data_IF_991294638516
#
_entry.id   IF_991294638516
#
_cell.length_a   1.000
_cell.length_b   1.000
_cell.length_c   1.000
_cell.angle_alpha   90.00
_cell.angle_beta   90.00
_cell.angle_gamma   90.00
#
_symmetry.space_group_name_H-M   'P 1'
#
loop_
_entity.id
_entity.type
_entity.pdbx_description
1 polymer ?
#
# COMPACT_ATOMS: atom_id res chain seq x y z
N UNK A 1 6.95 -0.37 -24.91
CA UNK A 1 7.63 0.94 -23.61
C UNK A 1 7.14 0.67 -22.39
N UNK A 2 7.53 1.00 -21.46
CA UNK A 2 7.11 1.25 -19.87
C UNK A 2 6.68 2.79 -19.91
N UNK A 3 5.38 2.99 -19.50
CA UNK A 3 5.02 4.16 -19.18
C UNK A 3 5.33 4.82 -18.11
N UNK A 4 5.29 6.01 -18.20
CA UNK A 4 5.46 6.83 -16.46
C UNK A 4 4.10 6.86 -16.03
N UNK A 5 3.28 6.12 -16.07
CA UNK A 5 1.90 5.72 -15.46
C UNK A 5 1.89 4.96 -13.90
N UNK A 6 1.20 4.91 -13.16
CA UNK A 6 0.44 4.31 -11.74
C UNK A 6 -0.44 4.42 -11.55
N UNK A 7 -1.65 2.75 -12.76
CA UNK A 7 -2.82 2.69 -12.26
C UNK A 7 -3.00 2.27 -11.26
N UNK A 8 -4.87 2.11 -10.86
CA UNK A 8 -5.45 1.39 -9.79
C UNK A 8 -6.09 0.20 -10.71
N UNK A 9 -6.72 -0.78 -9.91
CA UNK A 9 -8.01 -1.36 -10.30
C UNK A 9 -9.28 -1.07 -9.79
N UNK A 10 -10.29 -1.64 -10.53
CA UNK A 10 -11.58 -1.39 -9.74
C UNK A 10 -12.01 -2.29 -9.00
N UNK A 11 -11.73 -3.73 -8.80
CA UNK A 11 -12.10 -4.87 -7.73
C UNK A 11 -10.44 -5.82 -7.25
N UNK A 12 -10.96 -6.45 -6.54
CA UNK A 12 -10.13 -7.39 -6.00
C UNK A 12 -9.89 -8.39 -7.10
N UNK A 13 -10.69 -8.41 -8.43
CA UNK A 13 -10.04 -8.90 -9.64
C UNK A 13 -9.90 -8.42 -11.17
N UNK A 14 -9.14 -8.32 -11.67
CA UNK A 14 -8.89 -7.82 -12.82
C UNK A 14 -9.95 -8.04 -13.85
N UNK A 15 -10.61 -7.24 -14.51
CA UNK A 15 -11.42 -7.56 -15.37
C UNK A 15 -10.85 -8.11 -16.92
N UNK A 16 -11.69 -8.19 -17.74
CA UNK A 16 -10.95 -8.48 -19.15
C UNK A 16 -10.47 -7.06 -20.48
N UNK A 17 -11.32 -6.04 -20.06
CA UNK A 17 -11.11 -5.34 -20.03
C UNK A 17 -9.99 -4.03 -19.40
N UNK A 18 -9.79 -4.45 -17.76
CA UNK A 18 -8.43 -4.15 -17.81
C UNK A 18 -7.03 -5.05 -17.75
N UNK A 19 -7.03 -6.31 -18.00
CA UNK A 19 -6.19 -6.99 -18.49
C UNK A 19 -5.58 -6.58 -19.81
N UNK A 20 -6.35 -6.15 -20.93
CA UNK A 20 -6.19 -5.73 -22.32
C UNK A 20 -5.43 -4.21 -22.12
N UNK A 21 -6.05 -3.61 -21.04
CA UNK A 21 -5.24 -2.05 -20.55
C UNK A 21 -3.73 -2.35 -20.73
N UNK A 22 -3.61 -2.95 -19.25
CA UNK A 22 -2.49 -3.11 -18.60
C UNK A 22 -1.42 -4.23 -19.50
N UNK A 23 -1.65 -5.43 -19.96
CA UNK A 23 -0.99 -5.39 -22.03
C UNK A 23 -0.29 -4.40 -22.69
N UNK A 24 -1.29 -3.60 -22.94
CA UNK A 24 -1.21 -2.41 -24.10
C UNK A 24 -0.39 -1.31 -23.30
N UNK A 25 -0.91 -1.00 -22.42
CA UNK A 25 -0.63 0.25 -21.99
C UNK A 25 0.93 0.34 -21.31
N UNK A 26 1.12 -1.02 -20.40
CA UNK A 26 2.07 -1.47 -19.93
C UNK A 26 2.55 -0.02 -18.70
N UNK A 27 2.25 0.24 -17.66
CA UNK A 27 2.12 0.95 -17.04
C UNK A 27 3.39 0.39 -15.91
N UNK A 28 4.24 2.12 -15.33
CA UNK A 28 5.26 1.91 -14.29
C UNK A 28 5.14 0.94 -13.35
N UNK A 29 3.45 0.86 -12.65
CA UNK A 29 3.23 0.26 -11.42
C UNK A 29 1.66 0.21 -11.26
N UNK A 30 1.13 -0.41 -10.55
CA UNK A 30 0.22 -0.74 -9.70
C UNK A 30 -0.05 -0.63 -7.76
N UNK A 31 -1.02 0.85 -8.29
CA UNK A 31 -1.71 0.62 -6.95
C UNK A 31 -2.92 0.83 -6.56
N UNK A 32 -2.76 -0.20 -5.26
CA UNK A 32 -3.94 -1.13 -4.82
C UNK A 32 -4.37 -0.22 -3.74
N UNK A 33 -5.95 -0.11 -3.45
CA UNK A 33 -6.71 0.32 -2.28
C UNK A 33 -7.60 -1.06 -1.45
N UNK A 34 -8.46 -0.25 -0.44
CA UNK A 34 -8.99 -1.38 0.15
C UNK A 34 -9.76 -2.18 -0.26
N UNK A 35 -10.45 -1.73 -1.58
CA UNK A 35 -11.46 -2.47 -2.44
C UNK A 35 -10.81 -3.56 -3.13
N UNK A 36 -9.83 -3.49 -3.36
CA UNK A 36 -8.59 -4.59 -3.94
C UNK A 36 -8.35 -5.55 -2.98
N UNK A 37 -8.05 -5.28 -1.72
CA UNK A 37 -7.89 -6.44 -0.58
C UNK A 37 -9.25 -7.43 0.35
N UNK A 38 -8.64 -8.96 0.09
CA UNK A 38 -9.65 -9.39 0.35
C UNK A 38 -9.03 -10.36 1.33
N UNK A 39 -8.67 -10.97 0.45
CA UNK A 39 -7.18 -12.01 1.76
C UNK A 39 -5.60 -12.37 1.11
N UNK A 40 -5.12 -13.35 1.58
CA UNK A 40 -3.77 -13.01 1.28
C UNK A 40 -3.54 -14.06 0.31
N UNK A 41 -4.33 -14.94 0.00
CA UNK A 41 -3.82 -15.62 -1.50
C UNK A 41 -4.32 -15.12 -2.03
N UNK A 42 -5.43 -14.17 -2.32
CA UNK A 42 -6.39 -13.53 -3.38
C UNK A 42 -5.43 -12.09 -3.84
N UNK A 43 -4.22 -11.38 -2.91
CA UNK A 43 -3.84 -10.49 -2.94
C UNK A 43 -2.42 -10.76 -3.83
N UNK A 44 -2.08 -11.97 -3.26
CA UNK A 44 -1.03 -12.31 -3.90
C UNK A 44 -1.29 -12.63 -5.37
N UNK A 45 -2.12 -12.94 -5.84
CA UNK A 45 -2.39 -13.75 -7.35
C UNK A 45 -2.39 -12.26 -8.31
N UNK A 46 -3.58 -11.33 -7.38
CA UNK A 46 -3.52 -10.44 -8.37
C UNK A 46 -1.77 -9.11 -8.57
N UNK A 47 -1.28 -9.11 -7.44
CA UNK A 47 0.14 -9.24 -7.39
C UNK A 47 0.96 -9.55 -8.74
N UNK A 48 1.05 -11.24 -8.78
CA UNK A 48 1.28 -12.05 -10.05
C UNK A 48 1.00 -11.60 -10.77
N UNK A 49 -0.52 -11.24 -10.98
CA UNK A 49 -0.70 -11.35 -12.60
C UNK A 49 -0.71 -10.25 -13.09
N UNK A 50 -0.74 -8.88 -12.26
CA UNK A 50 -0.50 -7.78 -12.56
C UNK A 50 1.19 -7.50 -13.37
N UNK A 51 2.38 -8.32 -12.45
CA UNK A 51 3.49 -8.52 -12.74
C UNK A 51 3.47 -9.10 -14.39
N UNK A 52 2.77 -10.51 -14.76
CA UNK A 52 2.82 -11.59 -15.83
C UNK A 52 1.97 -10.55 -16.66
N UNK A 53 0.92 -9.95 -16.57
CA UNK A 53 0.43 -9.08 -18.03
C UNK A 53 1.47 -7.97 -18.24
N UNK A 54 2.24 -7.40 -17.48
CA UNK A 54 2.78 -6.47 -17.45
C UNK A 54 4.28 -6.94 -18.22
N UNK A 55 4.62 -7.83 -18.45
CA UNK A 55 5.61 -8.45 -18.89
C UNK A 55 6.89 -8.25 -18.29
N UNK A 56 6.72 -8.07 -16.82
CA UNK A 56 8.07 -7.48 -15.96
C UNK A 56 8.17 -8.28 -14.37
N UNK A 57 8.96 -9.15 -13.67
CA UNK A 57 8.47 -9.69 -12.61
C UNK A 57 8.93 -8.69 -11.09
N UNK A 58 9.75 -7.79 -11.98
CA UNK A 58 10.04 -5.97 -11.15
C UNK A 58 8.74 -5.28 -11.09
N UNK A 59 7.66 -5.18 -11.44
CA UNK A 59 7.04 -4.09 -11.48
C UNK A 59 6.54 -3.65 -10.20
N UNK A 60 6.20 -2.92 -9.93
CA UNK A 60 6.51 -1.79 -8.64
C UNK A 60 4.77 -1.81 -8.61
N UNK A 61 4.34 -2.42 -7.20
CA UNK A 61 3.03 -2.55 -6.42
C UNK A 61 3.30 -1.52 -5.22
N UNK A 62 1.94 -1.06 -5.46
CA UNK A 62 2.33 0.29 -4.11
C UNK A 62 0.72 0.00 -3.79
N UNK A 63 0.90 0.56 -2.12
CA UNK A 63 -0.45 0.98 -1.46
C UNK A 63 0.06 1.81 -0.28
N UNK A 64 -1.08 2.53 0.02
CA UNK A 64 -0.94 3.40 1.66
C UNK A 64 -0.84 2.81 2.48
N UNK A 65 0.15 2.51 3.25
CA UNK A 65 -0.27 1.82 4.69
C UNK A 65 0.20 1.74 5.94
N UNK A 66 -0.31 3.01 6.35
CA UNK A 66 0.87 3.79 7.50
C UNK A 66 0.29 3.24 8.60
N UNK A 67 -0.85 3.14 8.92
CA UNK A 67 -1.30 2.40 10.42
C UNK A 67 -2.64 3.43 10.33
N UNK A 68 -3.46 3.06 11.38
CA UNK A 68 -4.37 4.13 11.98
C UNK A 68 -5.83 3.94 10.84
N UNK A 69 -5.92 5.43 10.11
CA UNK A 69 -7.18 5.63 9.57
C UNK A 69 -6.39 4.97 8.17
N UNK A 70 -5.34 5.48 7.76
CA UNK A 70 -4.50 5.01 6.81
C UNK A 70 -4.01 3.14 6.06
N UNK A 71 -5.03 2.20 6.60
CA UNK A 71 -4.53 1.26 6.43
C UNK A 71 -5.52 0.53 5.04
N UNK A 72 -5.16 -0.39 4.53
CA UNK A 72 -5.95 -0.77 3.46
C UNK A 72 -5.68 -2.44 3.36
N UNK A 73 -4.51 -2.91 4.50
CA UNK A 73 -4.92 -4.25 5.18
C UNK A 73 -4.97 -4.28 6.00
N UNK A 74 -6.11 -4.71 6.58
CA UNK A 74 -6.60 -4.62 8.11
C UNK A 74 -7.15 -5.66 9.03
N UNK A 75 -7.34 -5.47 9.70
CA UNK A 75 -8.47 -7.30 10.50
C UNK A 75 -9.63 -7.63 9.54
N UNK A 76 -9.45 -8.48 9.65
CA UNK A 76 -9.12 -9.87 10.49
C UNK A 76 -7.78 -10.54 9.81
N UNK A 77 -7.86 -10.53 8.65
CA UNK A 77 -6.45 -11.07 7.93
C UNK A 77 -5.27 -10.45 7.97
N UNK A 78 -4.70 -9.01 8.41
CA UNK A 78 -3.53 -8.81 8.85
C UNK A 78 -3.87 -7.79 10.16
N UNK A 79 -2.78 -7.52 10.95
CA UNK A 79 -3.00 -6.62 12.29
C UNK A 79 -3.42 -5.54 12.02
N UNK A 80 -3.95 -4.88 13.33
CA UNK A 80 -4.14 -3.25 13.11
C UNK A 80 -3.08 -2.24 13.44
N UNK A 81 -2.36 -1.69 12.72
CA UNK A 81 -1.42 -0.76 13.23
C UNK A 81 -1.61 0.78 13.57
N UNK A 82 -1.18 0.51 14.91
CA UNK A 82 -1.20 2.51 15.31
C UNK A 82 -1.26 3.14 14.32
N UNK A 83 -1.57 4.92 14.75
CA UNK A 83 -1.10 5.73 13.88
C UNK A 83 0.04 6.52 14.08
N UNK A 84 0.44 6.83 13.54
CA UNK A 84 2.27 7.90 13.68
C UNK A 84 2.04 8.13 15.19
N UNK A 85 1.10 9.46 15.03
CA UNK A 85 0.79 10.51 16.27
C UNK A 85 0.80 9.66 17.87
N UNK A 86 0.81 7.97 17.78
CA UNK A 86 0.60 7.19 18.98
C UNK A 86 2.40 7.03 19.47
N UNK A 87 3.48 7.08 18.43
CA UNK A 87 4.67 6.74 19.17
C UNK A 87 5.68 7.59 19.88
N UNK A 88 4.86 8.68 19.56
CA UNK A 88 5.47 10.28 20.52
C UNK A 88 4.87 9.54 22.00
N UNK A 89 4.17 9.26 22.20
CA UNK A 89 3.83 8.83 23.57
C UNK A 89 4.50 7.77 23.82
N UNK A 90 5.34 6.73 23.31
CA UNK A 90 5.54 5.53 23.61
C UNK A 90 7.10 5.73 24.51
N UNK A 91 7.62 4.88 25.48
CA UNK A 91 8.95 4.95 26.09
C UNK A 91 10.27 5.41 24.80
N UNK A 92 10.12 4.74 23.58
CA UNK A 92 11.12 4.75 22.70
C UNK A 92 10.38 4.97 21.25
N UNK A 93 10.23 6.15 20.92
CA UNK A 93 9.57 6.47 19.75
C UNK A 93 9.76 5.89 18.53
N UNK A 94 11.27 6.51 18.17
CA UNK A 94 12.06 5.77 17.29
C UNK A 94 11.55 4.24 16.90
N UNK A 95 12.31 3.85 18.06
CA UNK A 95 11.81 2.33 17.50
C UNK A 95 10.73 1.14 17.86
N UNK A 96 9.59 2.38 18.30
CA UNK A 96 8.53 2.01 17.72
C UNK A 96 7.94 2.04 16.54
N UNK A 97 8.07 3.42 16.23
CA UNK A 97 8.05 3.64 14.83
C UNK A 97 8.92 2.26 14.09
N UNK A 98 9.80 2.53 13.49
CA UNK A 98 10.83 1.59 13.10
C UNK A 98 10.39 -0.05 13.22
N UNK A 99 10.11 -0.43 14.35
CA UNK A 99 9.16 -1.78 14.49
C UNK A 99 7.78 -2.31 13.90
N UNK A 100 7.30 -0.91 14.13
CA UNK A 100 6.17 -0.80 12.94
C UNK A 100 6.24 -0.68 11.74
N UNK A 101 7.44 -0.25 11.24
CA UNK A 101 7.18 0.04 9.75
C UNK A 101 8.06 -1.20 8.91
N UNK A 102 8.74 -2.15 10.07
CA UNK A 102 9.20 -3.86 9.57
C UNK A 102 8.07 -4.52 9.75
N UNK A 103 7.16 -4.66 10.43
CA UNK A 103 5.83 -5.41 10.32
C UNK A 103 5.16 -5.14 9.31
N UNK A 104 4.78 -4.11 9.08
CA UNK A 104 3.89 -3.62 7.96
C UNK A 104 4.72 -4.18 6.71
N UNK A 105 6.23 -4.00 6.78
CA UNK A 105 6.96 -4.27 5.34
C UNK A 105 6.89 -5.66 5.12
N UNK A 106 6.81 -6.82 6.09
CA UNK A 106 6.67 -8.15 6.10
C UNK A 106 5.41 -8.39 5.99
N UNK A 107 4.33 -7.97 6.12
CA UNK A 107 3.08 -7.89 5.80
C UNK A 107 2.75 -7.90 4.46
N UNK A 108 3.55 -6.45 3.88
CA UNK A 108 3.54 -6.68 2.47
C UNK A 108 4.02 -7.04 1.42
N UNK A 109 5.47 -7.57 2.21
CA UNK A 109 6.31 -8.08 1.07
C UNK A 109 5.48 -10.04 0.56
N UNK A 110 5.02 -10.61 1.52
CA UNK A 110 3.96 -11.64 1.37
C UNK A 110 3.33 -11.64 0.33
N UNK A 111 2.29 -10.39 0.26
CA UNK A 111 1.29 -10.18 -0.81
C UNK A 111 2.04 -9.97 -2.04
N UNK A 112 3.34 -9.40 -2.12
CA UNK A 112 4.25 -8.90 -3.30
C UNK A 112 3.67 -7.32 -3.31
N UNK A 113 3.79 -6.75 -2.45
CA UNK A 113 3.95 -5.49 -2.57
C UNK A 113 4.84 -4.57 -2.15
N UNK A 114 5.53 -4.13 -2.15
CA UNK A 114 7.14 -3.65 -3.04
C UNK A 114 6.92 -2.03 -2.77
N UNK A 115 6.33 -1.35 -2.98
CA UNK A 115 6.35 0.36 -2.34
C UNK A 115 5.00 0.53 -1.25
N UNK A 116 5.33 1.19 -0.37
CA UNK A 116 4.75 1.62 0.55
C UNK A 116 4.65 3.33 0.51
N UNK A 117 3.50 3.90 0.21
CA UNK A 117 3.54 5.51 0.23
C UNK A 117 3.53 5.79 1.64
N UNK A 118 4.41 5.09 2.73
CA UNK A 118 4.82 6.07 3.73
C UNK A 118 6.49 6.28 3.90
N UNK A 119 6.94 6.68 5.01
CA UNK A 119 5.98 7.49 5.97
C UNK A 119 5.26 8.75 5.62
N UNK A 120 4.49 9.15 6.30
CA UNK A 120 4.08 10.88 6.48
C UNK A 120 4.89 11.48 7.05
N UNK A 121 5.85 12.66 6.70
CA UNK A 121 6.81 13.46 6.84
C UNK A 121 6.15 15.14 7.18
N UNK A 122 4.91 14.81 7.12
CA UNK A 122 4.22 16.20 7.25
C UNK A 122 4.45 16.63 8.75
N UNK A 123 4.43 17.96 9.53
CA UNK A 123 4.49 18.37 10.65
C UNK A 123 3.00 18.78 10.90
N UNK A 124 2.76 18.34 12.35
CA UNK A 124 1.65 18.94 12.85
C UNK A 124 1.46 20.15 13.49
N UNK A 125 0.61 21.18 12.15
CA UNK A 125 0.31 22.11 13.00
C UNK A 125 -0.91 23.05 12.95
N UNK A 126 -1.33 23.51 14.37
CA UNK A 126 -2.56 23.96 14.42
C UNK A 126 -3.29 24.52 12.88
N UNK A 127 -2.64 25.06 12.13
CA UNK A 127 -3.42 25.77 11.00
C UNK A 127 -3.09 24.81 9.77
N UNK A 128 -2.90 23.52 10.05
CA UNK A 128 -2.70 22.37 9.03
C UNK A 128 -4.08 21.95 9.02
N UNK A 129 -4.48 21.68 7.52
CA UNK A 129 -5.39 20.96 7.16
C UNK A 129 -5.95 19.53 8.32
N UNK A 130 -6.90 19.06 8.51
CA UNK A 130 -7.53 17.72 9.54
C UNK A 130 -7.29 16.92 8.41
N UNK A 131 -6.67 16.90 7.11
CA UNK A 131 -6.48 15.84 6.28
C UNK A 131 -5.01 14.72 7.24
N UNK A 132 -4.32 15.58 7.54
CA UNK A 132 -2.92 14.94 8.34
C UNK A 132 -3.09 14.57 9.51
N UNK A 133 -3.89 15.47 10.03
CA UNK A 133 -3.98 15.24 11.62
C UNK A 133 -3.24 14.04 12.62
N UNK A 134 -4.20 13.06 13.08
CA UNK A 134 -2.86 11.71 13.43
C UNK A 134 -1.93 10.74 12.44
N UNK A 135 -2.14 11.54 11.53
CA UNK A 135 -0.66 10.76 10.64
C UNK A 135 0.93 11.32 10.73
N UNK A 136 0.52 12.49 11.51
CA UNK A 136 1.92 13.25 11.64
C UNK A 136 2.33 13.25 13.04
#
# INVERSE_FOLDING_TARGET
MIRALVCGCASSALSADERAFLKEARPWGLILFKRNVVDRAQLRALTDEFRALAGRADAPVLIDQEGGRVQRMAAPQWREYPAAARFAATRAPERAAWLSARLIAVDLHEVGINIDCAPVLDVADPEMHAVIGARA
#
